data_IF_062306472309
#
_entry.id   IF_062306472309
#
_cell.length_a   1.000
_cell.length_b   1.000
_cell.length_c   1.000
_cell.angle_alpha   90.00
_cell.angle_beta   90.00
_cell.angle_gamma   90.00
#
_symmetry.space_group_name_H-M   'P 1'
#
loop_
_entity.id
_entity.type
_entity.pdbx_description
1 polymer ?
#
# COMPACT_ATOMS: atom_id res chain seq x y z
N UNK A 1 -12.13 4.32 -17.08
CA UNK A 1 -11.87 4.93 -15.23
C UNK A 1 -12.67 5.73 -15.18
N UNK A 2 -13.69 5.39 -13.80
CA UNK A 2 -14.24 6.14 -12.93
C UNK A 2 -13.53 6.91 -12.22
N UNK A 3 -13.56 8.50 -12.03
CA UNK A 3 -12.54 9.15 -11.27
C UNK A 3 -12.59 9.23 -10.22
N UNK A 4 -11.48 9.08 -9.43
CA UNK A 4 -11.78 9.32 -7.72
C UNK A 4 -12.08 10.36 -7.51
N UNK A 5 -12.63 10.52 -6.45
CA UNK A 5 -13.57 11.90 -5.90
C UNK A 5 -12.75 12.71 -5.93
N UNK A 6 -12.98 14.29 -6.21
CA UNK A 6 -12.34 15.06 -6.27
C UNK A 6 -11.60 15.21 -4.62
N UNK A 7 -10.35 15.21 -4.82
CA UNK A 7 -9.67 15.88 -3.62
C UNK A 7 -9.03 14.31 -2.84
N UNK A 8 -9.37 13.07 -3.38
CA UNK A 8 -8.82 11.68 -3.08
C UNK A 8 -7.56 11.68 -4.61
N UNK A 9 -6.53 11.68 -3.93
CA UNK A 9 -5.39 11.43 -4.41
C UNK A 9 -5.24 10.12 -5.02
N UNK A 10 -5.24 9.88 -6.12
CA UNK A 10 -4.92 8.92 -6.60
C UNK A 10 -3.65 7.93 -6.64
N UNK A 11 -3.76 6.82 -5.99
CA UNK A 11 -2.63 6.43 -5.75
C UNK A 11 -1.66 6.14 -7.05
N UNK A 12 -0.54 6.68 -6.75
CA UNK A 12 0.68 6.79 -7.82
C UNK A 12 0.58 7.67 -8.87
N UNK A 13 -0.33 9.09 -8.57
CA UNK A 13 -0.03 9.94 -9.51
C UNK A 13 0.40 11.50 -8.60
N UNK A 14 1.96 11.59 -8.89
CA UNK A 14 2.75 12.53 -8.49
C UNK A 14 2.86 13.42 -9.71
N UNK A 15 2.58 14.67 -9.28
CA UNK A 15 2.68 15.99 -9.95
C UNK A 15 4.42 15.92 -10.92
N UNK A 16 4.31 16.13 -12.29
CA UNK A 16 5.34 15.94 -12.76
C UNK A 16 7.09 16.89 -12.45
N UNK A 17 7.91 15.96 -12.38
CA UNK A 17 9.39 16.30 -12.34
C UNK A 17 9.28 17.57 -12.35
N UNK A 18 9.55 17.95 -13.99
CA UNK A 18 10.28 19.08 -14.88
C UNK A 18 9.08 20.35 -14.39
N UNK A 19 7.85 19.81 -14.27
CA UNK A 19 6.55 21.51 -14.17
C UNK A 19 6.31 21.90 -12.32
N UNK A 20 6.64 20.62 -11.31
CA UNK A 20 6.12 21.05 -10.63
C UNK A 20 6.64 20.05 -9.37
N UNK A 21 8.63 20.34 -9.14
CA UNK A 21 9.09 19.82 -8.48
C UNK A 21 9.01 19.48 -6.81
N UNK A 22 7.97 20.96 -6.47
CA UNK A 22 7.91 20.92 -4.61
C UNK A 22 6.56 19.97 -4.30
N UNK A 23 5.67 20.52 -5.53
CA UNK A 23 4.17 19.47 -5.56
C UNK A 23 4.37 17.74 -5.24
N UNK A 24 5.29 17.37 -6.09
CA UNK A 24 6.51 16.01 -6.47
C UNK A 24 6.93 15.67 -5.02
N UNK A 25 7.06 16.50 -4.67
CA UNK A 25 8.43 16.16 -3.26
C UNK A 25 7.23 15.78 -2.24
N UNK A 26 6.27 16.88 -1.87
CA UNK A 26 5.43 17.08 -0.97
C UNK A 26 4.20 15.47 -0.94
N UNK A 27 3.86 15.55 -2.57
CA UNK A 27 3.40 14.09 -2.68
C UNK A 27 4.24 12.42 -1.91
N UNK A 28 5.46 12.98 -2.92
CA UNK A 28 6.36 11.46 -1.90
C UNK A 28 6.72 11.23 -0.61
N UNK A 29 6.72 12.48 0.11
CA UNK A 29 6.95 12.76 1.27
C UNK A 29 5.64 12.27 2.45
N UNK A 30 4.44 12.67 1.59
CA UNK A 30 3.24 12.31 1.68
C UNK A 30 3.12 10.72 2.29
N UNK A 31 3.77 10.39 0.96
CA UNK A 31 3.32 8.92 0.92
C UNK A 31 4.64 7.79 1.66
N UNK A 32 5.47 8.45 2.07
CA UNK A 32 6.70 7.53 2.88
C UNK A 32 5.71 7.98 4.55
N UNK A 33 5.34 9.17 4.58
CA UNK A 33 4.52 9.03 6.31
C UNK A 33 3.52 8.36 6.01
N UNK A 34 2.11 8.27 5.45
CA UNK A 34 1.21 7.47 5.67
C UNK A 34 1.61 5.96 5.59
N UNK A 35 2.93 5.42 4.68
CA UNK A 35 3.36 3.92 5.04
C UNK A 35 4.00 3.82 6.47
N UNK A 36 4.91 4.76 6.66
CA UNK A 36 5.16 4.34 7.74
C UNK A 36 4.09 4.15 8.84
N UNK A 37 3.01 5.44 9.33
CA UNK A 37 2.24 5.21 10.18
C UNK A 37 1.50 3.81 9.73
N UNK A 38 1.63 3.27 9.19
CA UNK A 38 0.45 1.98 8.80
C UNK A 38 1.60 1.30 9.39
N UNK A 39 3.00 0.95 9.09
CA UNK A 39 4.17 -0.14 9.47
C UNK A 39 3.85 0.23 10.98
N UNK A 40 3.45 1.38 11.46
CA UNK A 40 3.82 1.36 13.20
C UNK A 40 2.80 0.82 14.05
N UNK A 41 1.80 0.95 12.67
CA UNK A 41 0.38 0.86 14.07
C UNK A 41 -0.01 -0.44 13.80
N UNK A 42 0.33 -1.54 12.26
CA UNK A 42 0.64 -2.69 12.40
C UNK A 42 1.46 -3.69 13.64
N UNK A 43 2.70 -2.80 14.22
CA UNK A 43 3.47 -2.99 15.28
C UNK A 43 2.92 -3.33 16.33
N UNK A 44 2.21 -2.32 16.62
CA UNK A 44 0.97 -2.01 17.48
C UNK A 44 0.35 -3.01 17.96
N UNK A 45 -0.62 -3.63 17.03
CA UNK A 45 -1.32 -4.39 16.26
C UNK A 45 -0.67 -5.72 16.83
N UNK A 46 0.63 -6.07 16.72
CA UNK A 46 1.20 -7.56 16.95
C UNK A 46 1.92 -6.94 18.81
N UNK A 47 2.04 -6.63 19.50
CA UNK A 47 2.11 -6.08 20.38
C UNK A 47 0.95 -6.54 21.04
N UNK A 48 0.01 -5.99 21.21
CA UNK A 48 -1.20 -6.30 21.39
C UNK A 48 -1.57 -8.02 21.66
N UNK A 49 -1.24 -8.07 19.99
CA UNK A 49 -2.02 -10.33 20.07
C UNK A 49 -0.75 -10.96 20.74
N UNK A 50 0.60 -10.09 20.85
CA UNK A 50 1.47 -11.21 21.52
C UNK A 50 1.46 -10.96 23.05
N UNK A 51 1.16 -9.53 23.81
CA UNK A 51 0.66 -9.51 24.96
C UNK A 51 2.20 -8.87 25.12
N UNK A 52 2.57 -7.91 24.37
CA UNK A 52 3.86 -7.58 25.19
C UNK A 52 4.05 -6.05 24.68
N UNK A 53 2.67 -5.44 24.40
CA UNK A 53 2.21 -3.97 24.45
C UNK A 53 2.23 -3.84 25.98
N UNK A 54 2.42 -2.18 26.30
CA UNK A 54 2.40 -1.66 27.48
C UNK A 54 0.55 -1.81 27.60
N UNK A 55 0.66 -1.78 29.28
CA UNK A 55 -0.71 -1.76 29.68
C UNK A 55 -1.17 -0.60 29.38
N UNK A 56 -2.87 -0.94 28.64
CA UNK A 56 -3.47 0.59 28.66
C UNK A 56 -3.81 1.49 29.11
N UNK A 57 -4.18 1.07 30.05
CA UNK A 57 -4.22 1.84 31.67
C UNK A 57 -3.33 2.26 32.20
N UNK A 58 -2.32 1.49 32.18
CA UNK A 58 -0.55 1.40 33.16
C UNK A 58 -0.39 3.03 33.37
N UNK A 59 0.36 3.71 34.43
CA UNK A 59 1.12 4.79 34.39
C UNK A 59 2.33 4.73 33.67
N UNK A 60 2.55 3.18 33.77
CA UNK A 60 4.04 3.46 33.60
C UNK A 60 4.53 4.29 31.85
N UNK A 61 5.38 5.63 32.04
CA UNK A 61 5.45 6.01 31.20
C UNK A 61 6.61 5.73 30.41
N UNK A 62 7.49 4.50 31.01
CA UNK A 62 8.78 4.12 30.04
C UNK A 62 8.41 2.40 29.61
N UNK A 63 7.35 2.12 30.20
CA UNK A 63 6.54 1.17 28.85
C UNK A 63 5.97 1.43 27.85
N UNK A 64 5.10 2.67 28.14
CA UNK A 64 4.36 3.39 26.60
C UNK A 64 5.83 3.38 25.43
N UNK A 65 6.56 4.23 26.21
CA UNK A 65 7.97 4.85 25.43
C UNK A 65 8.38 3.67 25.12
N UNK A 66 9.33 2.59 25.71
CA UNK A 66 9.38 1.63 24.97
C UNK A 66 8.93 0.96 23.65
N UNK A 67 7.29 0.51 23.84
CA UNK A 67 6.54 0.28 22.66
C UNK A 67 6.65 1.53 21.62
N UNK A 68 6.20 2.42 21.62
CA UNK A 68 5.87 3.25 20.99
C UNK A 68 8.05 3.31 20.07
N UNK A 69 8.76 3.38 20.82
CA UNK A 69 9.96 3.34 20.16
C UNK A 69 10.24 2.13 19.28
N UNK A 70 10.07 0.87 19.68
CA UNK A 70 9.63 -0.57 18.78
C UNK A 70 9.06 -0.21 17.75
N UNK A 71 8.06 0.30 17.73
CA UNK A 71 6.94 0.67 16.60
C UNK A 71 7.66 1.34 15.47
N UNK A 72 8.40 2.46 15.87
CA UNK A 72 8.85 3.30 15.13
C UNK A 72 10.09 2.64 14.69
N UNK A 73 11.02 2.21 15.40
CA UNK A 73 11.85 0.97 14.96
C UNK A 73 11.97 0.14 13.55
N UNK A 74 10.98 -0.68 13.85
CA UNK A 74 10.61 -1.35 13.21
C UNK A 74 9.74 -0.83 11.78
N UNK A 75 8.90 0.25 11.61
CA UNK A 75 8.35 0.51 10.43
C UNK A 75 9.52 1.41 9.95
N UNK A 76 10.67 2.20 10.76
CA UNK A 76 11.98 2.95 9.62
C UNK A 76 13.06 1.85 9.32
N UNK A 77 13.15 0.57 10.10
CA UNK A 77 13.82 -0.14 9.73
C UNK A 77 13.28 -0.58 8.24
N UNK A 78 11.75 -1.24 8.17
CA UNK A 78 11.51 -2.24 7.25
C UNK A 78 11.78 -1.30 6.03
N UNK A 79 10.78 0.41 6.29
CA UNK A 79 11.04 1.25 4.94
C UNK A 79 12.33 1.20 4.26
N UNK A 80 13.63 1.41 5.43
CA UNK A 80 15.10 1.53 4.66
C UNK A 80 15.27 0.14 3.88
N UNK A 81 15.05 -1.17 4.32
CA UNK A 81 15.57 -2.04 4.08
C UNK A 81 14.72 -2.19 2.63
N UNK A 82 13.46 -2.10 2.12
CA UNK A 82 12.31 -1.80 1.02
C UNK A 82 13.28 -0.79 0.46
N UNK A 83 13.50 0.09 0.61
CA UNK A 83 14.29 1.51 -0.17
C UNK A 83 15.62 1.08 -0.89
N UNK A 84 16.20 0.08 0.11
CA UNK A 84 17.45 -0.22 -0.42
C UNK A 84 17.56 -1.72 -1.02
N UNK A 85 16.10 -2.38 -0.89
CA UNK A 85 16.00 -3.66 -2.31
C UNK A 85 15.76 -2.90 -3.45
N UNK A 86 14.69 -2.04 -3.47
CA UNK A 86 14.03 -1.27 -4.74
C UNK A 86 15.36 -0.41 -5.39
N UNK A 87 16.39 -0.23 -4.79
CA UNK A 87 17.64 0.66 -5.06
C UNK A 87 18.62 -0.10 -6.23
N UNK A 88 18.82 -1.59 -5.62
CA UNK A 88 19.62 -2.49 -5.68
C UNK A 88 18.60 -2.70 -7.52
N UNK A 89 17.92 -2.84 -7.85
CA UNK A 89 16.84 -3.35 -8.59
C UNK A 89 17.74 -3.11 -10.08
N UNK A 90 17.65 -3.75 -11.42
CA UNK A 90 17.62 -2.92 -12.54
C UNK A 90 16.46 -2.25 -12.82
N UNK A 91 17.22 -1.17 -13.59
CA UNK A 91 16.08 -0.27 -14.14
C UNK A 91 14.50 -0.51 -14.63
N UNK A 92 14.96 -1.45 -15.24
CA UNK A 92 14.02 -2.44 -16.13
C UNK A 92 12.78 -2.88 -15.23
N UNK A 93 13.35 -3.71 -14.23
CA UNK A 93 12.46 -4.04 -13.35
C UNK A 93 11.42 -3.67 -12.25
N UNK A 94 11.89 -2.18 -12.08
CA UNK A 94 11.13 -0.81 -11.38
C UNK A 94 10.55 -0.41 -12.13
N UNK A 95 10.53 -0.47 -13.73
CA UNK A 95 9.79 0.33 -14.76
C UNK A 95 8.80 -0.34 -14.83
N UNK A 96 9.05 -1.89 -14.77
CA UNK A 96 7.66 -3.11 -14.85
C UNK A 96 6.90 -2.66 -13.77
N UNK A 97 7.20 -2.67 -12.56
CA UNK A 97 6.64 -2.73 -11.29
C UNK A 97 5.57 -1.23 -11.28
N UNK A 98 6.32 -0.06 -11.30
CA UNK A 98 5.77 1.03 -11.87
C UNK A 98 4.60 0.91 -12.51
N UNK A 99 4.75 -0.09 -13.96
CA UNK A 99 4.00 -0.16 -14.99
C UNK A 99 2.95 -1.04 -14.47
N UNK A 100 3.02 -2.53 -13.88
CA UNK A 100 2.46 -3.08 -12.91
C UNK A 100 1.10 -2.46 -12.06
N UNK A 101 1.70 -1.58 -11.26
CA UNK A 101 0.57 -0.96 -10.58
C UNK A 101 0.10 -0.16 -11.25
N UNK A 102 0.05 0.48 -12.57
CA UNK A 102 -0.55 1.17 -13.65
C UNK A 102 -1.50 -0.22 -14.52
N UNK A 103 -1.22 -1.52 -14.69
CA UNK A 103 -1.60 -2.54 -14.58
C UNK A 103 -2.98 -3.54 -14.30
N UNK A 104 -3.80 -2.55 -13.37
CA UNK A 104 -4.83 -2.89 -12.92
C UNK A 104 -5.77 -3.14 -14.39
N UNK A 105 -5.35 -1.99 -15.40
CA UNK A 105 -6.30 -1.48 -16.52
C UNK A 105 -5.87 -2.20 -17.62
N UNK A 106 -5.09 -3.35 -17.58
CA UNK A 106 -5.24 -4.18 -18.79
C UNK A 106 -5.72 -4.88 -18.68
N UNK A 107 -7.00 -5.19 -19.33
CA UNK A 107 -8.22 -5.95 -20.18
C UNK A 107 -8.14 -7.56 -20.04
N UNK A 108 -8.24 -8.41 -19.41
CA UNK A 108 -8.27 -9.36 -18.82
C UNK A 108 -8.79 -10.12 -20.86
N UNK A 109 -7.88 -10.93 -21.32
CA UNK A 109 -8.24 -11.52 -22.46
C UNK A 109 -9.90 -12.47 -22.34
N UNK A 110 -10.57 -12.07 -22.89
CA UNK A 110 -12.13 -12.56 -22.94
C UNK A 110 -12.02 -14.21 -23.15
N UNK A 111 -11.30 -15.26 -22.38
CA UNK A 111 -11.04 -16.28 -22.78
C UNK A 111 -12.13 -17.30 -21.78
N UNK A 112 -13.17 -16.92 -21.27
CA UNK A 112 -14.14 -17.15 -20.16
C UNK A 112 -15.81 -16.45 -20.68
N UNK A 113 -15.84 -16.74 -21.51
CA UNK A 113 -17.51 -16.45 -22.50
C UNK A 113 -17.54 -17.88 -23.49
N UNK A 114 -17.75 -19.28 -22.43
CA UNK A 114 -17.98 -20.11 -23.48
C UNK A 114 -17.92 -21.74 -22.29
N UNK A 115 -18.78 -21.17 -21.17
CA UNK A 115 -19.43 -22.18 -20.51
C UNK A 115 -20.50 -21.64 -19.67
N UNK A 116 -21.61 -20.82 -20.11
CA UNK A 116 -23.13 -20.64 -19.39
C UNK A 116 -23.75 -20.58 -20.44
N UNK A 117 -24.34 -21.19 -21.64
CA UNK A 117 -25.67 -21.14 -22.55
C UNK A 117 -25.37 -22.73 -23.10
N UNK A 118 -26.62 -23.33 -22.03
CA UNK A 118 -26.83 -24.57 -22.51
C UNK A 118 -28.25 -25.04 -21.25
N UNK A 119 -28.84 -24.23 -20.77
CA UNK A 119 -30.37 -24.69 -20.19
C UNK A 119 -31.78 -24.21 -21.10
N UNK A 120 -31.88 -24.96 -22.00
CA UNK A 120 -32.68 -25.15 -23.02
C UNK A 120 -33.72 -24.89 -22.57
N UNK A 121 -34.51 -24.23 -22.01
CA UNK A 121 -35.91 -24.08 -22.00
C UNK A 121 -36.98 -24.68 -23.32
N UNK A 122 -37.34 -25.91 -23.12
CA UNK A 122 -38.42 -26.49 -24.35
C UNK A 122 -39.47 -26.95 -23.88
N UNK A 123 -40.58 -26.27 -23.83
CA UNK A 123 -41.84 -26.49 -23.46
C UNK A 123 -42.48 -27.13 -24.91
N UNK A 124 -43.49 -28.04 -24.46
CA UNK A 124 -44.87 -28.60 -25.46
C UNK A 124 -44.03 -29.54 -26.39
N UNK A 125 -44.07 -30.77 -26.11
CA UNK A 125 -46.23 -31.08 -26.65
C UNK A 125 -46.87 -32.14 -25.53
#
# INVERSE_FOLDING_TARGET
>A
MEALPAGVAEPGSYADAGTEPQSRAAGELATIAVAWALLHEVRHIRHQREGTGAAPYGSDATEKHREEFSCNEFATAFLLEQIEQETKQPAELVRQKRQLGKAGDQKRPDYVRGALSRRGFMQRN
#
